data_IF_852011866692
#
_entry.id   IF_852011866692
#
_cell.length_a   1.000
_cell.length_b   1.000
_cell.length_c   1.000
_cell.angle_alpha   90.00
_cell.angle_beta   90.00
_cell.angle_gamma   90.00
#
_symmetry.space_group_name_H-M   'P 1'
#
loop_
_entity.id
_entity.type
_entity.pdbx_description
1 polymer ?
#
# COMPACT_ATOMS: atom_id res chain seq x y z
N UNK A 1 -9.71 3.98 14.79
CA UNK A 1 -10.12 3.04 16.00
C UNK A 1 -8.72 3.62 17.07
N UNK A 2 -7.38 3.77 16.73
CA UNK A 2 -6.28 4.02 17.08
C UNK A 2 -6.06 5.13 18.00
N UNK A 3 -6.55 6.56 17.40
CA UNK A 3 -6.16 7.58 17.63
C UNK A 3 -7.23 8.36 18.36
N UNK A 4 -8.45 8.13 17.90
CA UNK A 4 -10.14 8.43 18.99
C UNK A 4 -11.26 7.12 19.49
N UNK A 5 -9.98 6.40 20.50
CA UNK A 5 -10.80 5.30 21.18
C UNK A 5 -12.42 5.36 21.64
N UNK A 6 -13.29 5.30 21.02
CA UNK A 6 -14.60 4.88 21.25
C UNK A 6 -15.11 4.28 22.56
N UNK A 7 -14.15 3.39 23.21
CA UNK A 7 -14.53 2.78 24.07
C UNK A 7 -14.06 2.82 25.14
N UNK A 8 -14.71 3.25 26.68
CA UNK A 8 -13.98 3.22 28.02
C UNK A 8 -12.95 2.47 28.51
N UNK A 9 -11.63 3.40 28.62
CA UNK A 9 -10.67 2.33 28.92
C UNK A 9 -9.89 1.71 28.21
N UNK A 10 -10.57 1.48 27.12
CA UNK A 10 -9.65 0.96 25.70
C UNK A 10 -7.81 1.32 25.62
N UNK A 11 -7.94 2.78 25.68
CA UNK A 11 -6.77 3.24 25.32
C UNK A 11 -5.31 3.28 26.79
N UNK A 12 -6.01 2.18 27.77
CA UNK A 12 -4.70 1.78 28.79
C UNK A 12 -4.65 -0.07 28.36
N UNK A 13 -5.74 -0.59 27.58
CA UNK A 13 -5.84 -1.66 27.47
C UNK A 13 -4.73 -1.88 25.58
N UNK A 14 -3.69 -2.13 25.56
CA UNK A 14 -2.52 -2.08 24.47
C UNK A 14 -2.50 -3.48 24.19
N UNK A 15 -3.20 -4.58 24.37
CA UNK A 15 -3.36 -5.42 23.74
C UNK A 15 -4.13 -5.85 22.87
N UNK A 16 -5.55 -5.39 23.48
CA UNK A 16 -7.19 -5.25 22.93
C UNK A 16 -7.26 -4.15 21.40
N UNK A 17 -6.07 -2.94 21.92
CA UNK A 17 -5.81 -1.97 20.60
C UNK A 17 -5.19 -2.49 19.95
N UNK A 18 -4.19 -3.25 19.81
CA UNK A 18 -3.44 -3.80 18.53
C UNK A 18 -4.34 -4.55 18.12
N UNK A 19 -4.97 -5.23 18.71
CA UNK A 19 -5.60 -6.81 17.93
C UNK A 19 -6.66 -6.14 16.90
N UNK A 20 -7.58 -4.50 17.57
CA UNK A 20 -8.20 -4.29 16.84
C UNK A 20 -7.77 -3.94 15.57
N UNK A 21 -6.67 -3.01 15.67
CA UNK A 21 -5.86 -2.45 14.66
C UNK A 21 -5.58 -3.71 13.44
N UNK A 22 -5.01 -4.11 13.78
CA UNK A 22 -3.95 -5.11 13.12
C UNK A 22 -5.50 -5.85 12.42
N UNK A 23 -6.97 -6.24 12.73
CA UNK A 23 -7.67 -7.29 12.46
C UNK A 23 -8.22 -6.06 11.39
N UNK A 24 -8.94 -4.75 11.71
CA UNK A 24 -9.31 -3.83 10.56
C UNK A 24 -8.34 -3.50 9.72
N UNK A 25 -7.15 -3.28 9.86
CA UNK A 25 -6.46 -3.75 9.08
C UNK A 25 -6.40 -4.33 7.69
N UNK A 26 -5.98 -5.92 8.36
CA UNK A 26 -6.16 -7.19 7.51
C UNK A 26 -7.22 -7.15 6.75
N UNK A 27 -8.45 -6.70 7.36
CA UNK A 27 -9.89 -7.12 6.78
C UNK A 27 -10.41 -5.92 5.56
N UNK A 28 -9.22 -4.26 5.76
CA UNK A 28 -9.16 -3.33 4.84
C UNK A 28 -7.99 -4.07 3.40
N UNK A 29 -7.29 -4.65 3.45
CA UNK A 29 -6.51 -5.14 2.58
C UNK A 29 -7.11 -6.34 1.80
N UNK A 30 -7.95 -7.24 2.49
CA UNK A 30 -8.56 -8.19 1.72
C UNK A 30 -9.52 -7.32 1.07
N UNK A 31 -10.81 -6.44 1.44
CA UNK A 31 -11.74 -6.14 0.91
C UNK A 31 -11.12 -5.53 -0.61
N UNK A 32 -10.15 -4.35 0.15
CA UNK A 32 -9.41 -3.73 -1.21
C UNK A 32 -8.76 -5.01 -2.69
N UNK A 33 -8.29 -5.76 -2.46
CA UNK A 33 -7.72 -6.91 -3.35
C UNK A 33 -9.01 -7.21 -4.29
N UNK A 34 -10.02 -7.36 -2.77
CA UNK A 34 -11.01 -8.37 -3.36
C UNK A 34 -11.58 -7.29 -4.87
N UNK A 35 -11.36 -6.14 -4.09
CA UNK A 35 -12.62 -4.89 -5.01
C UNK A 35 -11.61 -5.23 -6.62
N UNK A 36 -10.42 -5.27 -6.70
CA UNK A 36 -9.68 -5.32 -7.52
C UNK A 36 -9.76 -6.43 -8.16
N UNK A 37 -9.99 -7.70 -7.70
CA UNK A 37 -9.85 -8.80 -8.59
C UNK A 37 -11.52 -9.02 -9.08
N UNK A 38 -12.69 -8.27 -8.42
CA UNK A 38 -13.64 -8.04 -9.26
C UNK A 38 -14.23 -7.26 -10.07
N UNK A 39 -13.23 -6.46 -10.05
CA UNK A 39 -12.91 -5.36 -11.39
C UNK A 39 -12.45 -5.93 -12.51
N UNK A 40 -11.47 -6.91 -11.91
CA UNK A 40 -10.85 -7.43 -13.25
C UNK A 40 -11.40 -8.68 -14.12
N UNK A 41 -12.36 -9.44 -13.11
CA UNK A 41 -13.72 -10.47 -13.74
C UNK A 41 -14.49 -9.57 -14.76
N UNK A 42 -15.23 -8.34 -14.17
CA UNK A 42 -15.52 -7.62 -14.97
C UNK A 42 -15.51 -7.06 -16.31
N UNK A 43 -14.04 -6.92 -16.28
CA UNK A 43 -13.49 -6.42 -17.81
C UNK A 43 -12.90 -7.51 -18.43
N UNK A 44 -13.16 -8.48 -18.33
CA UNK A 44 -12.85 -10.22 -18.85
C UNK A 44 -14.93 -10.83 -19.15
N UNK A 45 -15.34 -10.31 -18.50
CA UNK A 45 -16.61 -11.29 -18.51
C UNK A 45 -17.77 -10.61 -19.31
N UNK A 46 -18.28 -9.14 -18.37
CA UNK A 46 -19.20 -8.48 -18.70
C UNK A 46 -19.38 -7.22 -19.52
N UNK A 47 -17.63 -6.37 -19.49
CA UNK A 47 -17.40 -5.40 -20.32
C UNK A 47 -17.25 -5.55 -22.00
N UNK A 48 -17.88 -4.89 -22.39
CA UNK A 48 -18.55 -4.64 -23.93
C UNK A 48 -18.15 -3.51 -24.53
N UNK A 49 -16.63 -3.64 -25.40
CA UNK A 49 -16.58 -2.48 -26.25
C UNK A 49 -17.34 -1.97 -26.68
N UNK A 50 -18.28 -2.76 -27.32
CA UNK A 50 -19.27 -1.61 -28.65
C UNK A 50 -20.41 -1.03 -27.87
N UNK A 51 -20.73 -1.43 -26.67
CA UNK A 51 -21.93 -0.58 -26.11
C UNK A 51 -21.34 0.72 -25.05
N UNK A 52 -19.75 0.43 -24.60
CA UNK A 52 -19.02 1.47 -23.95
C UNK A 52 -18.03 2.48 -24.62
N UNK A 53 -18.62 2.75 -25.79
CA UNK A 53 -17.66 3.21 -27.32
C UNK A 53 -17.87 4.98 -26.99
N UNK A 54 -16.83 5.63 -26.67
CA UNK A 54 -16.49 7.26 -26.10
C UNK A 54 -16.85 7.67 -25.37
N UNK A 55 -17.27 6.12 -23.86
CA UNK A 55 -16.83 6.45 -22.59
C UNK A 55 -15.67 6.93 -21.87
N UNK A 56 -15.37 7.18 -20.52
CA UNK A 56 -14.53 7.65 -20.02
C UNK A 56 -13.72 6.21 -19.39
N UNK A 57 -14.17 5.52 -19.30
CA UNK A 57 -13.31 3.89 -19.39
C UNK A 57 -13.03 3.62 -20.44
N UNK A 58 -13.49 3.37 -21.99
CA UNK A 58 -13.27 2.74 -22.73
C UNK A 58 -11.24 4.25 -23.24
N UNK A 59 -11.88 5.33 -22.86
CA UNK A 59 -10.41 6.38 -22.82
C UNK A 59 -9.54 6.18 -21.97
N UNK A 60 -9.79 5.51 -21.12
CA UNK A 60 -8.98 4.77 -19.73
C UNK A 60 -7.85 3.92 -20.04
N UNK A 61 -8.76 3.11 -21.15
CA UNK A 61 -8.55 1.68 -21.35
C UNK A 61 -6.83 2.48 -22.32
N UNK A 62 -7.71 3.17 -23.39
CA UNK A 62 -6.62 3.60 -24.70
C UNK A 62 -5.12 4.11 -23.67
N UNK A 63 -5.20 4.96 -23.44
CA UNK A 63 -3.89 5.15 -22.54
C UNK A 63 -3.46 4.58 -21.41
N UNK A 64 -4.02 3.10 -20.93
CA UNK A 64 -3.57 1.81 -20.16
C UNK A 64 -1.59 2.13 -19.31
N UNK A 65 -1.38 2.05 -20.96
CA UNK A 65 0.50 2.08 -21.08
C UNK A 65 1.20 3.18 -20.12
N UNK A 66 0.29 4.68 -20.61
CA UNK A 66 0.60 5.49 -19.88
C UNK A 66 0.85 5.64 -18.12
N UNK A 67 -0.59 4.80 -17.75
CA UNK A 67 -1.19 4.77 -16.12
C UNK A 67 -0.12 3.75 -15.74
N UNK A 68 0.18 2.85 -16.41
CA UNK A 68 1.14 1.18 -15.61
C UNK A 68 2.42 1.94 -15.64
N UNK A 69 2.73 3.01 -16.69
CA UNK A 69 4.30 3.42 -16.73
C UNK A 69 4.95 4.12 -15.83
N UNK A 70 3.72 5.36 -14.94
CA UNK A 70 4.26 6.30 -14.41
C UNK A 70 3.70 5.78 -13.08
N UNK A 71 2.93 4.76 -12.46
CA UNK A 71 2.96 3.96 -11.40
C UNK A 71 4.54 2.78 -11.25
N UNK A 72 4.55 2.39 -12.62
CA UNK A 72 6.22 1.65 -12.16
C UNK A 72 7.40 2.70 -11.90
N UNK A 73 7.04 4.30 -12.02
CA UNK A 73 8.14 5.09 -11.96
C UNK A 73 7.94 5.46 -10.45
N UNK A 74 6.71 5.62 -9.99
CA UNK A 74 6.07 6.03 -8.78
C UNK A 74 7.02 5.13 -7.82
N UNK A 75 6.59 3.79 -7.65
CA UNK A 75 6.73 2.69 -6.62
C UNK A 75 8.65 2.57 -6.44
N UNK A 76 9.48 2.86 -7.07
CA UNK A 76 11.41 2.92 -7.19
C UNK A 76 11.37 4.79 -6.92
N UNK A 77 10.62 4.98 -7.06
CA UNK A 77 11.16 6.62 -6.90
C UNK A 77 10.86 7.02 -5.28
N UNK A 78 9.95 6.22 -4.49
CA UNK A 78 9.49 6.25 -3.35
C UNK A 78 10.04 5.02 -2.77
N UNK A 79 10.49 4.15 -3.07
CA UNK A 79 10.95 2.51 -2.34
C UNK A 79 12.04 2.52 -2.42
N UNK A 80 13.17 3.29 -3.11
CA UNK A 80 15.28 3.21 -3.13
C UNK A 80 15.49 3.88 -1.91
N UNK A 81 15.18 5.03 -2.14
CA UNK A 81 15.28 6.21 -1.36
C UNK A 81 15.35 5.99 0.45
N UNK A 82 13.98 5.88 0.66
CA UNK A 82 13.63 5.54 2.23
C UNK A 82 14.31 4.09 2.53
N UNK A 83 14.25 3.29 1.50
CA UNK A 83 15.21 1.99 1.95
C UNK A 83 16.87 2.05 2.39
N UNK A 84 17.21 3.05 1.18
CA UNK A 84 19.03 3.99 1.27
C UNK A 84 18.82 3.66 2.68
N UNK A 85 18.07 4.72 3.00
CA UNK A 85 18.67 5.72 4.15
C UNK A 85 18.51 4.84 5.36
N UNK A 86 17.18 3.53 5.63
CA UNK A 86 17.50 2.49 6.64
C UNK A 86 18.25 1.66 6.18
N UNK A 87 19.29 1.33 5.79
CA UNK A 87 20.16 1.41 5.21
C UNK A 87 21.56 0.87 5.54
N UNK A 88 21.37 2.45 5.30
CA UNK A 88 22.85 3.60 5.57
C UNK A 88 22.65 3.69 7.16
N UNK A 89 21.59 3.88 7.95
CA UNK A 89 21.64 4.29 9.59
C UNK A 89 21.79 2.87 10.49
N UNK A 90 21.47 1.82 9.71
CA UNK A 90 21.35 0.63 10.52
C UNK A 90 22.89 0.00 10.09
N UNK A 91 23.14 0.26 8.74
CA UNK A 91 24.45 -0.16 9.07
C UNK A 91 25.70 0.69 9.77
N UNK A 92 25.16 2.10 9.77
CA UNK A 92 25.68 3.22 10.34
C UNK A 92 26.13 2.62 12.07
N UNK A 93 24.71 2.17 12.76
CA UNK A 93 24.88 1.69 13.61
C UNK A 93 25.83 0.19 14.20
N UNK A 94 25.96 -0.47 13.15
CA UNK A 94 26.40 -1.78 13.18
C UNK A 94 27.68 -1.57 13.15
N UNK A 95 28.35 -0.68 12.63
CA UNK A 95 29.58 0.09 12.16
C UNK A 95 29.84 0.88 13.43
N UNK A 96 29.47 1.06 14.64
CA UNK A 96 29.55 2.43 15.50
C UNK A 96 30.73 1.30 16.19
N UNK A 97 31.86 1.82 16.64
CA UNK A 97 32.74 2.14 17.46
C UNK A 97 34.01 0.89 18.21
N UNK A 98 34.65 0.10 16.89
CA UNK A 98 36.11 -0.12 17.21
C UNK A 98 36.91 0.79 16.93
N UNK A 99 37.10 1.66 18.59
CA UNK A 99 37.79 2.08 18.46
C UNK A 99 39.36 1.45 18.55
N UNK A 100 40.38 2.01 17.60
CA UNK A 100 41.72 1.64 17.61
C UNK A 100 42.41 2.28 18.35
N UNK A 101 42.70 1.73 20.00
CA UNK A 101 43.65 2.05 20.63
C UNK A 101 45.00 1.59 20.18
N UNK A 102 45.33 2.29 19.51
CA UNK A 102 47.53 2.54 18.95
C UNK A 102 47.53 4.09 19.26
#
# INVERSE_FOLDING_TARGET
MYSLPAYAFIAQDFTTQAALYTHHQYIAGFIMTGAFAHGAIFFIRDYNPVQNEDNVLARMLDHKEAIKSHLSWVSPFFGVPFFGVFFFIGGGVGVGGGGKND
#
